data_IF_146912198912
#
_entry.id   IF_146912198912
#
_cell.length_a   1.000
_cell.length_b   1.000
_cell.length_c   1.000
_cell.angle_alpha   90.00
_cell.angle_beta   90.00
_cell.angle_gamma   90.00
#
_symmetry.space_group_name_H-M   'P 1'
#
loop_
_entity.id
_entity.type
_entity.pdbx_description
1 polymer ?
#
# COMPACT_ATOMS: atom_id res chain seq x y z
N UNK A 1 -43.26 -1.32 -19.59
CA UNK A 1 -42.34 -2.06 -20.08
C UNK A 1 -41.10 -1.57 -18.35
N UNK A 2 -41.73 -0.95 -17.35
CA UNK A 2 -41.41 -0.97 -16.06
C UNK A 2 -41.52 -1.67 -15.15
N UNK A 3 -42.36 -2.61 -14.79
CA UNK A 3 -42.46 -3.42 -14.01
C UNK A 3 -41.18 -4.57 -14.39
N UNK A 4 -41.26 -5.04 -15.51
CA UNK A 4 -40.01 -6.00 -15.79
C UNK A 4 -38.68 -5.87 -15.19
N UNK A 5 -38.18 -4.63 -15.80
CA UNK A 5 -36.95 -4.15 -14.93
C UNK A 5 -36.90 -4.31 -13.28
N UNK A 6 -37.98 -3.46 -13.02
CA UNK A 6 -38.13 -3.61 -11.61
C UNK A 6 -37.63 -5.05 -10.98
N UNK A 7 -38.94 -6.03 -11.50
CA UNK A 7 -38.72 -7.43 -10.71
C UNK A 7 -37.38 -7.68 -11.05
N UNK A 8 -36.73 -7.41 -12.31
CA UNK A 8 -35.34 -7.99 -12.66
C UNK A 8 -34.15 -7.58 -12.09
N UNK A 9 -34.17 -6.38 -11.50
CA UNK A 9 -33.40 -5.71 -10.57
C UNK A 9 -33.51 -6.43 -9.41
N UNK A 10 -34.54 -6.13 -8.62
CA UNK A 10 -34.95 -7.14 -7.31
C UNK A 10 -34.15 -8.38 -7.41
N UNK A 11 -34.34 -9.17 -8.21
CA UNK A 11 -33.82 -10.55 -8.72
C UNK A 11 -32.10 -10.44 -8.99
N UNK A 12 -31.85 -9.80 -8.96
CA UNK A 12 -30.25 -9.70 -9.22
C UNK A 12 -29.79 -9.31 -8.30
N UNK A 13 -30.21 -8.32 -7.66
CA UNK A 13 -30.03 -7.75 -6.18
C UNK A 13 -30.04 -8.85 -5.23
N UNK A 14 -30.97 -9.71 -4.82
CA UNK A 14 -31.44 -10.83 -4.37
C UNK A 14 -30.18 -11.85 -4.71
N UNK A 15 -29.99 -12.00 -5.62
CA UNK A 15 -28.73 -13.25 -5.63
C UNK A 15 -27.86 -12.58 -5.83
N UNK A 16 -26.76 -11.29 -5.83
CA UNK A 16 -26.01 -10.79 -4.97
C UNK A 16 -25.74 -10.75 -3.39
N UNK A 17 -27.14 -10.57 -2.68
CA UNK A 17 -27.23 -10.91 -1.58
C UNK A 17 -27.29 -12.33 -0.72
N UNK A 18 -27.30 -13.37 -1.48
CA UNK A 18 -27.40 -14.70 -1.43
C UNK A 18 -26.24 -15.65 -1.63
N UNK A 19 -25.31 -14.46 -2.53
CA UNK A 19 -24.05 -15.41 -2.81
C UNK A 19 -22.74 -14.68 -1.33
N UNK A 20 -23.09 -13.90 -1.00
CA UNK A 20 -21.84 -13.07 -0.29
C UNK A 20 -21.30 -13.77 1.14
N UNK A 21 -22.54 -14.85 1.82
CA UNK A 21 -21.96 -15.53 3.10
C UNK A 21 -20.92 -16.67 3.46
N UNK A 22 -20.17 -16.98 2.62
CA UNK A 22 -19.88 -18.05 3.27
C UNK A 22 -17.89 -17.90 3.55
N UNK A 23 -17.42 -16.96 3.34
CA UNK A 23 -15.74 -17.04 3.52
C UNK A 23 -15.90 -16.19 4.73
N UNK A 24 -16.65 -15.70 5.63
CA UNK A 24 -15.76 -15.20 6.98
C UNK A 24 -16.24 -15.87 8.13
N UNK A 25 -16.97 -17.31 7.89
CA UNK A 25 -16.97 -18.02 9.13
C UNK A 25 -15.64 -19.10 9.26
N UNK A 26 -14.52 -19.16 8.04
CA UNK A 26 -12.81 -19.62 8.74
C UNK A 26 -12.38 -18.96 9.04
N UNK A 27 -12.20 -17.45 8.82
CA UNK A 27 -11.90 -16.76 9.20
C UNK A 27 -11.91 -15.87 10.60
N UNK A 28 -12.95 -16.29 11.06
CA UNK A 28 -13.75 -16.14 12.85
C UNK A 28 -12.79 -16.99 13.91
N UNK A 29 -12.89 -18.22 13.01
CA UNK A 29 -11.74 -19.42 13.78
C UNK A 29 -10.58 -19.41 13.84
N UNK A 30 -10.05 -19.09 13.01
CA UNK A 30 -8.55 -18.23 13.24
C UNK A 30 -7.98 -17.55 13.93
N UNK A 31 -9.18 -15.96 13.81
CA UNK A 31 -8.84 -14.81 14.70
C UNK A 31 -9.03 -15.21 15.90
N UNK A 32 -9.77 -15.87 16.41
CA UNK A 32 -10.31 -16.46 18.11
C UNK A 32 -8.85 -16.94 18.24
N UNK A 33 -8.12 -18.21 17.96
CA UNK A 33 -7.35 -19.36 18.19
C UNK A 33 -6.02 -18.11 18.15
N UNK A 34 -6.03 -17.22 17.49
CA UNK A 34 -4.99 -16.23 17.11
C UNK A 34 -4.94 -15.52 18.62
N UNK A 35 -5.95 -14.77 18.80
CA UNK A 35 -6.11 -14.06 20.11
C UNK A 35 -5.88 -15.09 21.30
N UNK A 36 -6.17 -16.36 21.23
CA UNK A 36 -6.08 -17.38 22.44
C UNK A 36 -4.31 -17.58 22.85
N UNK A 37 -3.68 -17.63 21.54
CA UNK A 37 -2.23 -18.18 21.42
C UNK A 37 -2.02 -16.36 22.09
N UNK A 38 -2.22 -15.72 21.57
CA UNK A 38 -1.21 -14.33 22.05
C UNK A 38 -1.29 -14.26 23.47
N UNK A 39 -3.15 -14.24 24.15
CA UNK A 39 -2.93 -14.60 25.63
C UNK A 39 -2.30 -15.61 26.46
N UNK A 40 -2.33 -16.42 25.85
CA UNK A 40 -1.17 -17.94 26.21
C UNK A 40 0.26 -17.20 26.00
N UNK A 41 0.50 -16.52 25.45
CA UNK A 41 1.89 -15.78 25.59
C UNK A 41 2.77 -16.68 23.95
N UNK A 42 1.94 -17.56 23.39
CA UNK A 42 2.79 -18.32 22.09
C UNK A 42 2.81 -17.53 21.16
N UNK A 43 3.83 -16.47 21.25
CA UNK A 43 3.58 -15.24 20.07
C UNK A 43 3.34 -15.97 18.86
N UNK A 44 4.72 -16.89 18.32
CA UNK A 44 4.87 -17.38 17.08
C UNK A 44 3.47 -17.97 17.00
N UNK A 45 2.80 -18.66 17.19
CA UNK A 45 1.42 -19.73 16.91
C UNK A 45 0.70 -18.76 16.50
N UNK A 46 0.34 -17.34 17.50
CA UNK A 46 -1.11 -16.12 17.24
C UNK A 46 -0.05 -15.84 16.18
N UNK A 47 1.23 -14.96 15.65
CA UNK A 47 1.09 -15.15 13.95
C UNK A 47 1.01 -15.64 12.97
N UNK A 48 1.30 -17.22 13.12
CA UNK A 48 1.03 -18.09 12.54
C UNK A 48 -0.59 -17.87 12.01
N UNK A 49 -1.48 -17.60 12.32
CA UNK A 49 -2.67 -17.90 12.48
C UNK A 49 -3.17 -16.43 11.84
N UNK A 50 -2.98 -15.44 11.99
CA UNK A 50 -2.94 -13.96 11.44
C UNK A 50 -2.44 -14.05 10.10
N UNK A 51 -1.45 -14.62 10.22
CA UNK A 51 -0.82 -14.97 8.17
C UNK A 51 -1.50 -15.61 7.77
N UNK A 52 -2.39 -16.89 8.23
CA UNK A 52 -3.45 -17.27 7.28
C UNK A 52 -4.33 -16.67 7.01
N UNK A 53 -5.08 -15.87 8.02
CA UNK A 53 -5.89 -14.57 7.78
C UNK A 53 -5.70 -13.88 6.48
N UNK A 54 -4.36 -13.42 6.94
CA UNK A 54 -4.12 -12.55 5.83
C UNK A 54 -3.46 -13.26 4.04
N UNK A 55 -3.63 -14.25 4.34
CA UNK A 55 -3.81 -14.93 2.67
C UNK A 55 -4.98 -14.35 1.97
N UNK A 56 -6.28 -14.59 2.78
CA UNK A 56 -7.38 -14.32 2.13
C UNK A 56 -8.28 -13.44 2.55
N UNK A 57 -7.40 -12.05 3.35
CA UNK A 57 -8.00 -11.07 3.85
C UNK A 57 -7.25 -9.90 4.98
N UNK A 58 -7.43 -8.77 3.92
CA UNK A 58 -6.42 -7.71 4.17
C UNK A 58 -7.04 -6.49 5.06
N UNK A 59 -7.03 -6.23 6.25
CA UNK A 59 -7.55 -5.34 7.08
C UNK A 59 -6.50 -4.51 8.08
N UNK A 60 -6.90 -3.05 8.29
CA UNK A 60 -6.07 -2.28 9.07
C UNK A 60 -5.49 -2.98 10.31
N UNK A 61 -6.52 -3.70 10.77
CA UNK A 61 -6.22 -4.14 11.87
C UNK A 61 -5.93 -5.37 12.24
N UNK A 62 -6.13 -5.90 11.41
CA UNK A 62 -5.34 -7.28 11.40
C UNK A 62 -4.23 -7.60 10.82
N UNK A 63 -3.64 -6.03 9.99
CA UNK A 63 -1.45 -5.96 9.96
C UNK A 63 -1.38 -5.12 11.38
N UNK A 64 -1.98 -4.45 11.99
CA UNK A 64 -1.42 -4.05 13.41
C UNK A 64 -1.38 -4.62 14.13
N UNK A 65 -2.50 -5.76 14.30
CA UNK A 65 -2.15 -7.18 15.30
C UNK A 65 -1.05 -7.73 15.21
N UNK A 66 -0.67 -7.94 13.67
CA UNK A 66 0.93 -8.74 12.99
C UNK A 66 2.07 -7.77 13.92
N UNK A 67 2.04 -6.64 13.15
CA UNK A 67 2.61 -5.65 13.61
C UNK A 67 3.27 -5.69 15.10
N UNK A 68 2.13 -5.57 15.63
CA UNK A 68 2.40 -5.98 17.21
C UNK A 68 2.53 -7.03 17.72
N UNK A 69 2.42 -8.24 17.47
CA UNK A 69 3.02 -9.46 17.81
C UNK A 69 5.07 -9.34 17.02
N UNK A 70 5.01 -9.17 15.70
CA UNK A 70 6.27 -8.88 15.27
C UNK A 70 7.22 -7.78 16.46
N UNK A 71 6.47 -6.87 16.93
CA UNK A 71 7.16 -5.74 17.19
C UNK A 71 7.33 -6.51 19.11
N UNK A 72 6.87 -7.40 19.87
CA UNK A 72 6.78 -8.28 20.69
C UNK A 72 7.64 -9.59 20.56
N UNK A 73 8.17 -9.81 20.10
CA UNK A 73 9.08 -10.73 18.93
C UNK A 73 10.45 -10.37 18.66
N UNK A 74 10.70 -9.00 18.50
CA UNK A 74 12.09 -8.11 18.30
C UNK A 74 11.81 -8.48 16.81
N UNK A 75 10.99 -8.44 15.84
CA UNK A 75 11.17 -8.52 14.55
C UNK A 75 10.99 -7.23 13.98
N UNK A 76 11.44 -6.21 14.19
CA UNK A 76 11.12 -4.74 14.06
C UNK A 76 10.88 -4.05 12.38
N UNK A 77 11.85 -5.49 11.80
CA UNK A 77 11.79 -5.54 10.53
C UNK A 77 10.24 -5.89 9.87
N UNK A 78 9.74 -6.72 9.99
CA UNK A 78 8.44 -7.14 9.76
C UNK A 78 6.97 -6.47 10.35
N UNK A 79 7.42 -6.12 11.88
CA UNK A 79 6.39 -5.01 12.12
C UNK A 79 6.47 -3.53 11.42
N UNK A 80 7.42 -2.95 11.03
CA UNK A 80 7.20 -2.39 10.17
C UNK A 80 6.57 -1.85 8.60
N UNK A 81 6.94 -3.25 8.36
CA UNK A 81 6.43 -3.87 6.82
C UNK A 81 4.47 -4.00 7.02
N UNK A 82 4.19 -4.41 8.18
CA UNK A 82 2.99 -4.69 8.40
C UNK A 82 1.93 -3.66 9.00
N UNK A 83 2.75 -2.54 9.80
CA UNK A 83 2.52 -0.75 10.30
C UNK A 83 2.37 -0.05 8.46
N UNK A 84 3.15 -0.28 7.98
CA UNK A 84 3.38 0.32 6.34
C UNK A 84 1.99 -0.22 5.46
N UNK A 85 1.50 -1.53 5.74
CA UNK A 85 0.48 -3.00 5.04
C UNK A 85 -0.60 -1.68 5.93
N UNK A 86 -0.55 -1.34 7.08
CA UNK A 86 -1.62 -1.02 7.96
C UNK A 86 -1.77 0.57 7.71
N UNK A 87 -1.35 1.59 7.43
CA UNK A 87 -1.28 2.70 7.15
C UNK A 87 -1.93 2.90 5.62
N UNK A 88 -1.70 2.00 4.62
CA UNK A 88 -2.04 1.78 3.33
C UNK A 88 -3.40 1.32 3.08
N UNK A 89 -3.95 1.18 4.35
CA UNK A 89 -5.28 0.40 4.57
C UNK A 89 -6.30 1.43 5.30
N UNK A 90 -6.00 2.08 6.14
CA UNK A 90 -6.32 3.06 6.75
C UNK A 90 -5.29 4.44 7.33
N UNK A 91 -5.57 5.17 6.39
CA UNK A 91 -4.30 6.55 6.40
C UNK A 91 -4.40 7.31 7.78
N UNK A 92 -6.02 7.61 7.45
CA UNK A 92 -6.18 8.58 8.88
C UNK A 92 -6.16 8.12 10.14
N UNK A 93 -6.01 7.15 10.65
CA UNK A 93 -5.42 6.19 11.98
C UNK A 93 -3.69 6.23 12.37
N UNK A 94 -4.06 8.04 13.11
CA UNK A 94 -2.61 7.87 13.61
C UNK A 94 -2.08 7.27 14.31
N UNK A 95 -2.60 6.33 15.01
CA UNK A 95 -1.75 4.95 16.16
C UNK A 95 -0.91 4.41 15.11
N UNK A 96 -1.73 3.94 13.89
CA UNK A 96 -0.26 3.10 12.88
C UNK A 96 0.52 3.85 12.62
N UNK A 97 0.65 5.08 12.43
CA UNK A 97 1.52 5.97 12.35
C UNK A 97 2.39 6.56 13.54
N UNK A 98 2.10 6.77 14.30
CA UNK A 98 3.02 6.51 15.72
C UNK A 98 3.62 5.39 15.91
N UNK A 99 2.68 4.27 15.91
CA UNK A 99 3.67 2.73 16.25
C UNK A 99 4.44 2.52 15.12
N UNK A 100 4.48 3.04 13.77
CA UNK A 100 5.14 2.45 13.17
C UNK A 100 6.38 3.60 13.31
N UNK A 101 6.34 5.26 13.75
CA UNK A 101 7.87 5.66 13.78
C UNK A 101 8.71 5.00 15.43
N UNK A 102 7.87 4.46 16.26
CA UNK A 102 8.24 3.81 17.53
C UNK A 102 8.83 2.43 16.88
N UNK A 103 8.49 1.74 15.88
CA UNK A 103 9.07 0.40 15.34
C UNK A 103 10.18 0.98 14.79
N UNK A 104 10.22 1.96 13.79
CA UNK A 104 11.60 2.16 12.81
C UNK A 104 13.11 3.03 13.93
N UNK A 105 12.17 3.51 15.02
CA UNK A 105 13.56 4.12 16.06
C UNK A 105 13.87 2.99 17.07
N UNK A 106 13.17 1.77 16.89
CA UNK A 106 13.78 0.54 17.93
C UNK A 106 14.44 -0.67 16.83
N UNK A 107 14.33 -0.28 15.28
CA UNK A 107 14.90 -1.56 14.10
C UNK A 107 15.92 -0.58 13.74
N UNK A 108 16.43 0.94 14.46
CA UNK A 108 17.67 1.71 13.98
C UNK A 108 17.68 2.08 12.45
N UNK A 109 15.91 2.19 11.76
CA UNK A 109 15.79 2.72 10.70
C UNK A 109 15.64 4.18 10.65
N UNK A 110 16.28 4.72 10.04
CA UNK A 110 16.10 6.71 9.89
C UNK A 110 15.10 6.44 9.10
N UNK A 111 13.99 7.16 9.49
CA UNK A 111 12.48 7.71 8.52
C UNK A 111 13.47 8.75 7.55
N UNK A 112 14.00 8.26 6.46
CA UNK A 112 14.58 8.87 5.15
C UNK A 112 12.84 8.82 4.19
N UNK A 113 12.31 8.23 4.81
CA UNK A 113 10.78 8.72 3.87
C UNK A 113 9.80 9.74 4.30
N UNK A 114 10.40 10.86 4.18
CA UNK A 114 9.32 11.89 4.23
C UNK A 114 8.03 11.07 3.57
N UNK A 115 7.26 10.67 4.37
CA UNK A 115 5.52 10.09 3.88
C UNK A 115 4.91 11.61 4.19
N UNK A 116 5.72 12.40 3.34
CA UNK A 116 5.23 14.08 3.09
C UNK A 116 3.82 14.14 1.83
N UNK A 117 2.94 13.04 2.17
CA UNK A 117 2.19 12.95 1.36
C UNK A 117 0.64 13.48 2.03
N UNK A 118 0.47 14.55 2.34
CA UNK A 118 -1.08 15.18 2.85
C UNK A 118 -1.77 13.66 2.54
N UNK A 119 -2.25 13.59 3.85
CA UNK A 119 -3.43 12.18 3.90
C UNK A 119 -4.46 12.41 3.17
N UNK A 120 -4.46 13.30 2.43
CA UNK A 120 -5.54 13.70 1.54
C UNK A 120 -5.07 13.20 -0.34
N UNK A 121 -4.02 13.09 -0.48
CA UNK A 121 -3.47 12.54 -1.89
C UNK A 121 -3.04 11.02 -1.77
N UNK A 122 -3.01 10.39 -0.81
CA UNK A 122 -3.13 9.41 -0.80
C UNK A 122 -3.67 8.01 -1.59
N UNK A 123 -2.91 6.94 -2.08
CA UNK A 123 -3.88 5.77 -2.68
C UNK A 123 -5.22 5.57 -2.11
N UNK A 124 -5.36 5.76 -1.05
CA UNK A 124 -6.66 5.40 -0.36
C UNK A 124 -7.83 6.00 -0.95
N UNK A 125 -7.48 7.94 -1.32
CA UNK A 125 -8.18 8.78 -1.57
C UNK A 125 -8.22 8.76 -3.66
N UNK A 126 -7.75 8.32 -4.55
CA UNK A 126 -7.11 8.09 -5.76
C UNK A 126 -9.25 7.97 -6.21
N UNK A 127 -9.77 7.51 -6.23
CA UNK A 127 -11.23 6.81 -6.61
C UNK A 127 -12.25 8.19 -6.02
N UNK A 128 -11.99 9.15 -4.58
CA UNK A 128 -12.67 10.38 -3.93
C UNK A 128 -12.50 11.54 -5.10
N UNK A 129 -10.74 11.32 -5.18
CA UNK A 129 -10.72 12.34 -6.15
C UNK A 129 -11.25 12.51 -8.26
N UNK A 130 -11.20 10.91 -8.65
CA UNK A 130 -11.84 10.23 -9.85
C UNK A 130 -13.53 11.18 -9.50
N UNK A 131 -13.88 10.57 -8.54
CA UNK A 131 -15.42 11.02 -8.33
C UNK A 131 -15.81 12.50 -8.47
N UNK A 132 -15.11 13.26 -7.62
CA UNK A 132 -15.23 14.90 -7.32
C UNK A 132 -15.08 15.23 -8.91
N UNK A 133 -14.17 14.62 -9.78
CA UNK A 133 -13.52 15.67 -10.67
C UNK A 133 -14.49 15.05 -11.47
N UNK A 134 -15.36 13.73 -11.82
CA UNK A 134 -16.70 13.47 -12.58
C UNK A 134 -17.69 13.82 -12.56
N UNK A 135 -18.33 14.35 -11.03
CA UNK A 135 -19.44 15.02 -10.45
C UNK A 135 -19.09 16.80 -11.27
N UNK A 136 -18.08 17.44 -11.02
CA UNK A 136 -17.45 18.88 -11.14
C UNK A 136 -17.80 18.99 -12.53
N UNK A 137 -17.14 17.84 -13.24
CA UNK A 137 -17.48 17.80 -15.11
C UNK A 137 -18.63 17.99 -15.64
N UNK A 138 -19.52 17.04 -14.79
CA UNK A 138 -20.80 16.76 -15.26
C UNK A 138 -21.75 18.57 -15.04
N UNK A 139 -21.65 18.47 -14.05
CA UNK A 139 -22.19 20.08 -13.62
C UNK A 139 -21.85 21.46 -13.96
N UNK A 140 -20.79 21.06 -14.57
CA UNK A 140 -20.12 22.08 -15.43
C UNK A 140 -21.27 22.12 -16.91
N UNK A 141 -21.64 21.52 -17.21
CA UNK A 141 -22.10 21.65 -18.66
C UNK A 141 -23.99 22.34 -17.76
N UNK A 142 -24.45 21.78 -17.10
CA UNK A 142 -25.12 22.82 -16.63
C UNK A 142 -24.77 24.33 -16.45
N UNK A 143 -23.83 24.80 -16.02
CA UNK A 143 -22.87 25.98 -15.62
C UNK A 143 -22.79 26.44 -17.04
N UNK A 144 -21.80 25.84 -18.02
CA UNK A 144 -21.86 26.22 -19.75
C UNK A 144 -23.27 26.59 -19.80
N UNK A 145 -24.23 25.32 -20.02
CA UNK A 145 -25.43 25.96 -20.86
C UNK A 145 -26.35 27.18 -20.42
N UNK A 146 -25.74 27.97 -19.42
CA UNK A 146 -26.29 28.92 -18.57
C UNK A 146 -26.00 30.35 -19.18
N UNK A 147 -24.53 30.04 -19.86
CA UNK A 147 -23.75 30.89 -20.61
C UNK A 147 -24.50 31.34 -22.10
N UNK A 148 -25.22 30.33 -22.22
CA UNK A 148 -25.75 30.66 -23.74
C UNK A 148 -26.71 31.52 -23.70
N UNK A 149 -27.86 31.61 -22.55
CA UNK A 149 -28.79 32.58 -22.07
C UNK A 149 -28.25 33.76 -21.79
N UNK A 150 -28.75 34.55 -22.49
CA UNK A 150 -27.95 36.67 -22.01
C UNK A 150 -28.98 37.03 -20.69
N UNK A 151 -29.79 36.44 -20.23
CA UNK A 151 -30.57 36.85 -19.55
C UNK A 151 -29.26 36.48 -18.20
N UNK A 152 -28.73 35.14 -17.96
CA UNK A 152 -27.65 34.91 -17.06
C UNK A 152 -26.60 35.26 -17.21
N UNK A 153 -26.05 36.22 -17.75
CA UNK A 153 -24.77 36.71 -18.30
C UNK A 153 -24.36 37.74 -17.50
N UNK A 154 -24.22 37.73 -15.96
CA UNK A 154 -24.13 38.29 -14.50
C UNK A 154 -22.78 38.10 -14.12
N UNK A 155 -21.94 39.30 -13.24
CA UNK A 155 -21.09 39.00 -12.63
C UNK A 155 -20.40 37.53 -11.89
N UNK A 156 -21.79 37.21 -11.14
CA UNK A 156 -21.92 36.68 -10.49
C UNK A 156 -21.57 35.00 -10.54
N UNK A 157 -22.33 34.90 -12.39
CA UNK A 157 -21.88 33.49 -12.93
C UNK A 157 -20.84 33.44 -13.29
N UNK A 158 -19.92 34.48 -14.02
CA UNK A 158 -18.47 34.72 -14.24
C UNK A 158 -17.63 34.35 -12.87
N UNK A 159 -18.26 34.69 -11.59
CA UNK A 159 -16.95 34.43 -10.93
C UNK A 159 -17.56 33.02 -10.07
N UNK A 160 -19.09 32.00 -10.23
CA UNK A 160 -19.02 30.75 -10.29
C UNK A 160 -18.43 30.22 -11.36
N UNK A 161 -18.40 30.29 -12.46
CA UNK A 161 -17.55 29.76 -13.19
C UNK A 161 -16.39 29.39 -13.40
N UNK A 162 -15.10 30.44 -13.18
CA UNK A 162 -13.73 30.48 -12.17
C UNK A 162 -13.80 29.60 -11.28
N UNK A 163 -14.84 29.67 -9.93
CA UNK A 163 -14.43 28.38 -8.90
C UNK A 163 -14.71 26.62 -9.51
N UNK A 164 -15.63 26.96 -10.48
CA UNK A 164 -16.13 25.75 -10.84
C UNK A 164 -14.72 25.35 -11.78
N UNK A 165 -13.67 26.69 -12.71
CA UNK A 165 -12.71 26.04 -13.09
C UNK A 165 -11.59 25.60 -12.15
N UNK A 166 -11.43 25.94 -10.86
CA UNK A 166 -10.55 25.87 -10.04
C UNK A 166 -11.11 24.50 -9.49
N UNK A 167 -12.21 24.27 -9.22
CA UNK A 167 -12.44 23.02 -8.80
C UNK A 167 -12.03 22.02 -9.77
N UNK A 168 -12.49 22.20 -11.00
CA UNK A 168 -11.88 20.86 -11.83
C UNK A 168 -10.18 20.83 -11.77
N UNK A 169 -8.95 21.98 -11.68
CA UNK A 169 -8.02 22.00 -11.91
C UNK A 169 -7.57 21.08 -10.38
N UNK A 170 -8.07 21.41 -9.41
CA UNK A 170 -7.79 21.07 -8.12
C UNK A 170 -8.24 19.18 -7.93
N UNK A 171 -9.26 19.08 -8.43
CA UNK A 171 -9.60 17.45 -8.34
C UNK A 171 -8.90 16.74 -9.33
N UNK A 172 -8.57 16.91 -10.41
CA UNK A 172 -7.83 16.32 -11.50
C UNK A 172 -6.30 16.24 -10.95
N UNK A 173 -5.88 17.48 -10.24
CA UNK A 173 -4.43 17.81 -9.45
C UNK A 173 -4.63 16.82 -8.30
N UNK A 174 -5.37 16.25 -7.42
CA UNK A 174 -5.48 15.81 -6.53
C UNK A 174 -5.51 14.05 -6.91
N UNK A 175 -6.14 14.04 -8.00
CA UNK A 175 -6.29 12.53 -9.02
C UNK A 175 -5.05 12.38 -9.27
N UNK A 176 -4.00 13.12 -9.92
CA UNK A 176 -2.26 13.10 -10.46
C UNK A 176 -1.45 12.66 -9.43
N UNK A 177 -1.66 13.64 -8.12
CA UNK A 177 -0.69 13.28 -6.84
C UNK A 177 -1.28 11.60 -6.64
N UNK A 178 -2.76 11.64 -6.04
CA UNK A 178 -2.82 10.41 -5.72
C UNK A 178 -1.99 9.26 -6.86
N UNK A 179 -1.77 9.50 -8.25
CA UNK A 179 -1.74 8.16 -8.81
C UNK A 179 -0.10 8.42 -8.71
N UNK A 180 0.76 8.92 -8.25
CA UNK A 180 2.12 8.91 -8.75
C UNK A 180 2.37 8.49 -6.99
N UNK A 181 1.52 8.62 -6.08
CA UNK A 181 1.59 7.90 -4.90
C UNK A 181 1.34 6.55 -4.98
N UNK A 182 0.77 6.12 -5.92
CA UNK A 182 0.35 4.63 -6.16
C UNK A 182 1.36 4.03 -6.99
N UNK A 183 1.78 4.66 -7.46
CA UNK A 183 3.27 4.29 -8.70
C UNK A 183 4.26 4.18 -7.63
N UNK A 184 4.71 4.69 -6.42
CA UNK A 184 5.59 4.40 -5.43
C UNK A 184 5.69 3.38 -4.33
N UNK A 185 4.27 3.14 -3.93
CA UNK A 185 3.75 2.23 -3.35
C UNK A 185 3.83 0.82 -4.41
N UNK A 186 3.61 0.65 -5.22
CA UNK A 186 3.74 -0.30 -6.22
C UNK A 186 5.36 -0.46 -6.55
N UNK A 187 6.29 -0.04 -5.94
CA UNK A 187 7.73 -0.24 -5.61
C UNK A 187 8.49 -0.62 -4.63
N UNK A 188 7.61 0.00 -3.84
CA UNK A 188 7.85 -0.16 -2.59
C UNK A 188 8.29 -1.17 -1.73
N UNK A 189 9.20 -1.97 -1.10
CA UNK A 189 9.58 -3.09 -0.68
C UNK A 189 10.25 -3.06 0.27
N UNK A 190 10.06 -3.73 1.59
CA UNK A 190 10.50 -3.70 2.65
C UNK A 190 12.06 -4.96 2.70
N UNK A 191 13.06 -4.01 3.28
CA UNK A 191 13.98 -5.18 3.73
C UNK A 191 13.85 -5.54 4.95
N UNK A 192 13.22 -7.05 4.80
CA UNK A 192 13.05 -8.61 5.88
C UNK A 192 14.14 -9.24 6.18
N UNK A 193 14.64 -9.76 5.52
CA UNK A 193 15.97 -10.59 6.01
C UNK A 193 17.33 -10.32 5.18
N UNK A 194 18.20 -10.38 5.89
CA UNK A 194 19.61 -10.42 5.88
C UNK A 194 20.37 -12.02 5.90
N UNK A 195 20.27 -12.56 4.56
CA UNK A 195 21.00 -14.05 4.36
C UNK A 195 22.21 -13.56 4.42
N UNK A 196 23.02 -13.90 4.84
CA UNK A 196 24.66 -14.28 4.51
C UNK A 196 24.86 -16.15 4.60
N UNK A 197 25.92 -16.25 3.83
CA UNK A 197 26.22 -17.73 3.49
C UNK A 197 26.97 -18.40 4.73
N UNK A 198 26.96 -17.43 6.05
CA UNK A 198 27.43 -18.25 7.23
C UNK A 198 26.22 -18.37 8.52
N UNK A 199 24.96 -18.43 7.73
CA UNK A 199 23.81 -18.17 9.17
C UNK A 199 24.16 -17.70 10.28
N UNK A 200 25.05 -16.41 9.73
CA UNK A 200 24.61 -15.23 10.50
C UNK A 200 23.55 -14.36 10.76
N UNK A 201 23.27 -13.83 11.96
CA UNK A 201 21.90 -12.84 11.92
C UNK A 201 22.64 -11.52 11.54
N UNK A 202 22.11 -10.94 10.22
CA UNK A 202 23.02 -9.60 10.48
C UNK A 202 21.60 -8.73 10.64
N UNK A 203 22.26 -7.57 10.74
CA UNK A 203 20.74 -6.56 10.94
C UNK A 203 20.91 -5.42 9.93
N UNK A 204 21.60 -5.71 9.03
CA UNK A 204 21.77 -5.37 7.66
C UNK A 204 21.46 -6.19 6.34
N UNK A 205 21.03 -5.46 5.66
CA UNK A 205 20.74 -6.00 4.20
C UNK A 205 21.68 -5.51 3.34
N UNK A 206 22.43 -6.18 2.51
CA UNK A 206 23.46 -5.75 1.84
C UNK A 206 22.87 -5.51 0.29
N UNK A 207 23.24 -4.84 -0.15
CA UNK A 207 22.73 -3.99 -1.92
C UNK A 207 23.86 -4.65 -2.62
N UNK A 208 24.23 -5.87 -3.17
CA UNK A 208 24.98 -5.77 -4.04
C UNK A 208 25.55 -5.39 -5.32
N UNK A 209 26.63 -5.32 -5.65
CA UNK A 209 26.86 -4.71 -7.01
C UNK A 209 26.29 -5.55 -8.29
N UNK A 210 26.36 -7.22 -8.04
CA UNK A 210 25.49 -7.77 -9.25
C UNK A 210 24.55 -8.28 -8.26
N UNK A 211 24.31 -9.36 -9.47
CA UNK A 211 22.89 -10.22 -9.08
C UNK A 211 23.28 -11.37 -8.95
N UNK A 212 24.15 -11.81 -7.46
CA UNK A 212 24.06 -13.51 -7.28
C UNK A 212 25.53 -13.21 -5.87
N UNK A 213 24.99 -14.04 -5.55
CA UNK A 213 25.72 -14.53 -3.81
C UNK A 213 27.41 -14.19 -3.37
N UNK A 214 27.75 -14.66 -4.22
CA UNK A 214 29.55 -14.03 -4.33
C UNK A 214 29.82 -12.54 -4.68
N UNK A 215 28.93 -12.00 -5.03
CA UNK A 215 29.05 -10.56 -5.24
C UNK A 215 29.21 -9.88 -4.03
N UNK A 216 30.10 -8.50 -3.91
CA UNK A 216 30.26 -7.61 -3.01
C UNK A 216 29.08 -6.59 -2.66
N UNK A 217 28.93 -6.51 -0.94
CA UNK A 217 27.98 -5.32 -0.82
C UNK A 217 28.40 -3.66 -1.69
N UNK A 218 27.82 -3.40 -2.50
CA UNK A 218 27.95 -1.74 -2.82
C UNK A 218 27.49 -0.66 -1.59
N UNK A 219 26.60 -1.50 -0.59
CA UNK A 219 25.85 -0.51 0.80
C UNK A 219 25.24 -1.48 1.36
N UNK A 220 24.89 -1.94 2.64
CA UNK A 220 24.26 -1.46 3.77
C UNK A 220 23.02 -1.30 3.87
N UNK A 221 21.82 -1.34 4.21
CA UNK A 221 20.93 -0.45 4.75
C UNK A 221 20.12 -1.53 5.88
N UNK A 222 19.68 -1.09 6.88
CA UNK A 222 19.02 -1.76 7.98
C UNK A 222 17.88 -2.66 7.86
N UNK A 223 17.68 -3.67 8.61
CA UNK A 223 16.35 -4.26 7.52
C UNK A 223 15.27 -3.54 8.98
N UNK A 224 14.34 -3.37 7.78
CA UNK A 224 13.48 -2.75 7.97
C UNK A 224 12.70 -1.27 6.92
N UNK A 225 14.07 -0.73 6.26
CA UNK A 225 14.58 0.04 5.52
C UNK A 225 13.17 -0.17 4.21
N UNK A 226 13.14 1.03 3.59
CA UNK A 226 12.18 0.82 2.23
C UNK A 226 13.46 1.14 1.49
N UNK A 227 13.25 -0.07 0.17
CA UNK A 227 13.51 -0.18 -0.91
C UNK A 227 12.39 0.41 -1.97
N UNK A 228 12.79 0.91 -3.37
CA UNK A 228 12.59 1.40 -4.38
C UNK A 228 12.83 0.37 -5.69
N UNK A 229 11.71 -0.67 -5.98
CA UNK A 229 12.40 -1.49 -6.96
C UNK A 229 12.65 -0.77 -8.49
N UNK A 230 13.65 -1.02 -9.08
CA UNK A 230 14.17 0.03 -10.40
C UNK A 230 12.99 -1.20 -11.72
N UNK A 231 12.45 -0.22 -12.44
CA UNK A 231 11.37 -0.40 -13.51
C UNK A 231 12.47 -0.59 -14.68
N UNK A 232 12.50 -1.88 -15.51
CA UNK A 232 12.70 -1.66 -16.56
C UNK A 232 11.40 -0.74 -17.98
N UNK A 233 12.17 -0.66 -19.49
CA UNK A 233 11.05 0.28 -20.27
C UNK A 233 9.52 -0.01 -20.26
N UNK A 234 9.08 -1.27 -19.82
CA UNK A 234 7.95 -1.53 -19.47
C UNK A 234 7.40 -1.73 -18.67
N UNK A 235 7.49 -1.18 -18.02
CA UNK A 235 7.48 -0.51 -16.16
C UNK A 235 6.84 -1.66 -15.48
N UNK A 236 7.71 -2.72 -15.31
CA UNK A 236 7.85 -4.35 -14.61
C UNK A 236 9.54 -3.78 -13.75
N UNK A 237 9.36 -4.33 -13.00
CA UNK A 237 10.42 -4.32 -12.04
C UNK A 237 11.74 -4.86 -12.63
N UNK A 238 13.07 -4.50 -12.52
CA UNK A 238 13.95 -5.46 -13.44
C UNK A 238 14.69 -6.29 -12.19
N UNK A 239 14.68 -7.46 -12.88
CA UNK A 239 14.62 -8.43 -11.86
C UNK A 239 16.10 -9.43 -13.40
N UNK A 240 16.53 -10.50 -12.67
CA UNK A 240 17.72 -11.41 -12.67
C UNK A 240 17.11 -12.83 -12.08
N UNK A 241 17.81 -13.90 -13.09
CA UNK A 241 16.98 -14.86 -12.29
C UNK A 241 18.69 -15.47 -13.01
N UNK A 242 19.17 -16.11 -11.21
CA UNK A 242 20.94 -16.64 -11.58
C UNK A 242 20.46 -18.65 -11.75
N UNK A 243 21.83 -18.70 -12.03
CA UNK A 243 21.84 -20.12 -12.80
C UNK A 243 21.34 -21.05 -11.42
N UNK A 244 21.59 -20.87 -10.41
CA UNK A 244 21.04 -21.93 -9.28
C UNK A 244 19.33 -21.62 -9.06
N UNK A 245 18.99 -20.50 -9.94
CA UNK A 245 17.38 -20.29 -9.96
C UNK A 245 16.63 -19.36 -8.64
N UNK A 246 18.00 -18.68 -8.43
CA UNK A 246 17.55 -17.52 -7.41
C UNK A 246 16.75 -16.32 -8.27
N UNK A 247 16.22 -15.55 -7.86
CA UNK A 247 15.55 -14.31 -8.22
C UNK A 247 16.11 -13.20 -7.56
N UNK A 248 16.70 -12.00 -8.34
CA UNK A 248 17.59 -10.69 -7.70
C UNK A 248 16.86 -10.09 -8.17
N UNK A 249 16.47 -9.10 -7.61
CA UNK A 249 15.75 -7.50 -8.33
C UNK A 249 16.73 -6.28 -7.95
N UNK A 250 16.63 -5.21 -9.01
CA UNK A 250 17.41 -4.03 -8.46
C UNK A 250 16.89 -3.00 -7.88
N UNK A 251 17.25 -2.65 -6.53
CA UNK A 251 16.64 -1.91 -5.97
C UNK A 251 17.38 -0.81 -5.42
N UNK A 252 17.00 0.43 -5.18
CA UNK A 252 17.19 1.89 -4.63
C UNK A 252 16.77 2.17 -3.38
N UNK A 253 17.69 2.43 -1.78
CA UNK A 253 17.64 3.46 -0.97
C UNK A 253 16.04 4.52 -1.02
N UNK A 254 15.59 5.01 -0.43
CA UNK A 254 14.60 5.58 -0.27
C UNK A 254 15.23 7.08 -0.54
N UNK A 255 16.63 7.59 -0.28
CA UNK A 255 17.13 8.20 -0.40
C UNK A 255 18.10 8.65 -2.04
N UNK A 256 17.72 7.45 -2.89
CA UNK A 256 17.91 7.44 -4.23
C UNK A 256 19.58 7.55 -4.38
N UNK A 257 20.43 7.75 -3.28
CA UNK A 257 21.67 7.01 -3.25
C UNK A 257 22.69 6.28 -3.26
N UNK A 258 21.59 4.89 -2.84
CA UNK A 258 22.69 3.54 -2.87
C UNK A 258 21.76 2.81 -3.68
N UNK A 259 22.42 2.04 -4.60
CA UNK A 259 21.50 0.94 -5.10
C UNK A 259 22.54 0.01 -5.58
N UNK A 260 21.44 -1.54 -5.36
CA UNK A 260 22.66 -2.65 -6.08
C UNK A 260 21.39 -3.81 -5.94
N UNK A 261 21.10 -5.06 -5.84
CA UNK A 261 20.77 -6.59 -6.37
C UNK A 261 20.71 -6.84 -4.92
N UNK A 262 19.21 -7.46 -4.74
CA UNK A 262 18.76 -7.85 -3.69
C UNK A 262 17.85 -9.06 -4.12
N UNK A 263 17.80 -10.16 -2.92
CA UNK A 263 17.41 -11.57 -3.51
C UNK A 263 15.52 -11.08 -3.35
N UNK A 264 15.18 -12.16 -3.43
CA UNK A 264 13.18 -12.27 -3.40
C UNK A 264 12.80 -12.60 -2.38
N UNK A 265 13.82 -13.29 -1.58
CA UNK A 265 13.44 -13.80 0.01
C UNK A 265 13.80 -12.70 0.67
N UNK A 266 15.23 -11.90 0.64
CA UNK A 266 15.40 -10.78 1.78
C UNK A 266 13.98 -9.80 1.66
N UNK A 267 13.07 -9.11 0.48
CA UNK A 267 12.77 -8.43 0.57
C UNK A 267 11.03 -8.57 0.52
N UNK A 268 10.16 -8.04 0.95
CA UNK A 268 8.48 -7.86 0.47
C UNK A 268 8.05 -6.45 0.40
N UNK A 269 7.31 -7.00 -0.39
CA UNK A 269 6.10 -6.00 -1.02
C UNK A 269 5.39 -5.26 0.16
N UNK A 270 4.86 -4.27 0.34
CA UNK A 270 4.23 -3.29 0.94
C UNK A 270 2.37 -3.74 0.09
N UNK A 271 2.33 -3.97 -1.24
CA UNK A 271 1.29 -4.64 -2.14
C UNK A 271 1.95 -5.79 -2.40
N UNK A 272 1.46 -6.70 -2.24
CA UNK A 272 1.36 -8.25 -2.12
C UNK A 272 1.28 -8.59 -3.99
N UNK A 273 0.62 -7.45 -5.01
CA UNK A 273 0.78 -7.68 -6.50
C UNK A 273 1.91 -6.97 -7.02
N UNK A 274 2.77 -6.40 -6.20
CA UNK A 274 3.97 -5.93 -7.09
C UNK A 274 5.13 -7.01 -7.68
N UNK A 275 4.75 -8.26 -6.83
CA UNK A 275 6.24 -8.50 -7.17
C UNK A 275 5.69 -10.08 -7.91
N UNK A 276 4.32 -9.98 -8.07
CA UNK A 276 3.83 -11.56 -8.77
C UNK A 276 3.75 -11.77 -10.69
#
# INVERSE_FOLDING_TARGET
MSRIYLKLYFFISAIYFVLLPSLGASNNKLFYDAVRAEASGDLVKAVDFYCKIAESEHSANLHANLANLYFKLEDYARAILHLRKAIWLDPENREHSTNLAFAMKMGGVEDQTELDFAPAFSVYYQTHWLIAFNLLFWTGIFVASSFLQPSFRTAKVYVLGAFWIAGLFFSGWGWYQSNLSSSNLNREVIAINATTQENDLKENLALRVFAGSGSEANTEVPLGSSLFLDLDGNNLPRFHTSPTGDKWFLARSASGTNKGWVREEEIESILDFAIK
#
